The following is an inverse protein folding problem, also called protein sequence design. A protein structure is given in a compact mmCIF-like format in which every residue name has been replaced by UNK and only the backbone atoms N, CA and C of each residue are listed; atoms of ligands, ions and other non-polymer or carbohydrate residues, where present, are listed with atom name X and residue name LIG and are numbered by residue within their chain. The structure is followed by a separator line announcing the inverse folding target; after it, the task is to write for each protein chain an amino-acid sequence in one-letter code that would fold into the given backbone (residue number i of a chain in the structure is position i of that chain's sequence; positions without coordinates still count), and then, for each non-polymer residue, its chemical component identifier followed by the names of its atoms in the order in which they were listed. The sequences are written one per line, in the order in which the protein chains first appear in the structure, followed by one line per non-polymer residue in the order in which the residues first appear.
data_IF_538855067239
#
_entry.id   IF_538855067239
#
_cell.length_a   1.000
_cell.length_b   1.000
_cell.length_c   1.000
_cell.angle_alpha   90.00
_cell.angle_beta   90.00
_cell.angle_gamma   90.00
#
_symmetry.space_group_name_H-M   'P 1'
#
loop_
_entity.id
_entity.type
_entity.pdbx_description
1 polymer ?
#
# COMPACT_ATOMS: atom_id res chain seq x y z
N UNK A 1 -75.93 16.83 -16.90
CA UNK A 1 -76.34 18.11 -16.74
C UNK A 1 -75.65 18.71 -16.31
N UNK A 2 -74.45 19.89 -16.04
CA UNK A 2 -73.99 20.90 -15.12
C UNK A 2 -73.00 20.37 -14.19
N UNK A 3 -71.95 20.48 -13.84
CA UNK A 3 -71.19 22.10 -14.05
C UNK A 3 -69.73 22.02 -13.41
N UNK A 4 -68.79 23.12 -14.47
CA UNK A 4 -67.61 23.22 -13.82
C UNK A 4 -67.49 23.48 -12.09
N UNK A 5 -65.90 23.09 -12.13
CA UNK A 5 -65.12 24.36 -11.36
C UNK A 5 -63.42 23.74 -11.39
N UNK A 6 -62.72 24.41 -11.29
CA UNK A 6 -61.07 23.90 -10.71
C UNK A 6 -60.75 24.96 -10.24
N UNK A 7 -60.24 24.65 -8.35
CA UNK A 7 -59.11 25.49 -8.33
C UNK A 7 -57.97 24.50 -7.81
N UNK A 8 -57.04 24.90 -8.40
CA UNK A 8 -55.34 24.57 -8.15
C UNK A 8 -55.07 26.05 -6.93
N UNK A 9 -54.37 25.52 -6.16
CA UNK A 9 -53.59 26.74 -5.50
C UNK A 9 -52.35 26.96 -6.08
N UNK A 10 -51.94 28.33 -6.66
CA UNK A 10 -50.64 29.42 -6.76
C UNK A 10 -49.92 29.04 -5.79
N UNK A 11 -48.60 28.50 -6.72
CA UNK A 11 -47.21 28.62 -6.03
C UNK A 11 -46.54 30.62 -6.63
N UNK A 12 -45.93 31.42 -5.50
CA UNK A 12 -45.43 32.70 -5.72
C UNK A 12 -44.54 32.72 -6.14
N UNK A 13 -44.27 33.55 -7.02
CA UNK A 13 -43.55 34.05 -8.53
C UNK A 13 -42.05 34.50 -7.92
N UNK A 14 -40.90 33.79 -8.88
CA UNK A 14 -39.99 34.28 -9.75
C UNK A 14 -39.06 35.49 -8.72
N UNK A 15 -37.57 34.67 -8.78
CA UNK A 15 -36.58 35.48 -9.12
C UNK A 15 -35.40 34.36 -9.38
N UNK A 16 -34.56 34.67 -10.59
CA UNK A 16 -33.06 34.30 -10.81
C UNK A 16 -32.71 33.12 -11.68
N UNK A 17 -32.76 33.44 -12.56
CA UNK A 17 -32.27 32.31 -13.67
C UNK A 17 -31.29 32.64 -14.16
N UNK A 18 -29.79 32.26 -13.93
CA UNK A 18 -28.78 32.52 -14.17
C UNK A 18 -28.14 32.46 -15.59
N UNK A 19 -28.05 33.70 -16.13
CA UNK A 19 -27.54 33.79 -17.21
C UNK A 19 -25.76 33.05 -17.28
N UNK A 20 -25.43 32.56 -18.67
CA UNK A 20 -24.40 32.47 -18.86
C UNK A 20 -23.94 33.36 -19.56
N UNK A 21 -22.69 34.02 -19.57
CA UNK A 21 -22.08 35.27 -20.53
C UNK A 21 -20.84 34.56 -21.63
N UNK A 22 -20.68 34.87 -23.08
CA UNK A 22 -20.66 34.05 -23.98
C UNK A 22 -18.87 34.04 -24.05
N UNK A 23 -18.22 33.15 -25.01
CA UNK A 23 -16.78 33.28 -25.07
C UNK A 23 -16.78 34.15 -26.28
N UNK A 24 -15.12 34.08 -26.30
CA UNK A 24 -14.05 35.18 -26.53
C UNK A 24 -14.46 36.48 -26.21
N UNK A 25 -13.06 37.14 -26.06
CA UNK A 25 -11.72 37.27 -26.86
C UNK A 25 -10.75 37.49 -25.75
N UNK A 26 -9.07 36.69 -26.60
CA UNK A 26 -7.66 37.68 -25.93
C UNK A 26 -7.46 37.73 -24.24
N UNK A 27 -6.16 37.08 -24.09
CA UNK A 27 -5.51 36.24 -23.14
C UNK A 27 -4.17 37.95 -23.06
N UNK A 28 -4.07 38.09 -21.85
CA UNK A 28 -3.08 38.73 -21.28
C UNK A 28 -2.07 37.60 -20.23
N UNK A 29 -1.07 36.62 -21.13
CA UNK A 29 0.53 36.45 -20.39
C UNK A 29 0.34 35.94 -19.24
N UNK A 30 0.74 35.10 -18.75
CA UNK A 30 1.64 34.21 -17.48
C UNK A 30 0.68 34.27 -16.20
N UNK A 31 0.60 33.30 -15.65
CA UNK A 31 0.35 33.02 -14.14
C UNK A 31 1.90 33.13 -13.76
N UNK A 32 2.11 33.17 -12.44
CA UNK A 32 3.34 33.00 -12.07
C UNK A 32 3.62 31.69 -11.22
N UNK A 33 4.79 31.45 -11.20
CA UNK A 33 4.63 30.13 -10.56
C UNK A 33 4.42 29.74 -9.16
N UNK A 34 3.20 29.46 -8.71
CA UNK A 34 2.47 29.59 -7.35
C UNK A 34 3.65 28.36 -7.21
N UNK A 35 4.35 28.89 -5.79
CA UNK A 35 5.22 28.99 -5.00
C UNK A 35 4.61 27.61 -4.26
N UNK A 36 4.78 26.57 -4.02
CA UNK A 36 4.51 25.26 -3.78
C UNK A 36 5.80 24.24 -3.57
N UNK A 37 7.05 24.79 -3.61
CA UNK A 37 8.25 23.32 -2.95
C UNK A 37 9.01 24.01 -2.05
N UNK A 38 8.86 23.20 -1.25
CA UNK A 38 9.82 23.77 0.15
C UNK A 38 10.93 23.32 -0.60
N UNK A 39 11.81 23.73 -0.20
CA UNK A 39 13.49 22.90 -0.93
C UNK A 39 13.35 22.22 0.83
N UNK A 40 13.49 21.19 0.82
CA UNK A 40 14.10 20.48 2.07
C UNK A 40 15.91 20.11 2.07
N UNK A 41 16.23 21.14 2.86
CA UNK A 41 17.64 20.89 3.24
C UNK A 41 17.75 19.30 2.80
N UNK A 42 19.06 19.09 1.55
CA UNK A 42 19.62 18.12 1.51
C UNK A 42 20.42 17.62 2.85
N UNK A 43 19.20 16.50 3.46
CA UNK A 43 20.29 16.03 4.66
C UNK A 43 21.16 15.26 4.30
N UNK A 44 22.67 15.45 4.48
CA UNK A 44 23.61 15.13 4.42
C UNK A 44 23.87 13.78 4.74
N UNK A 45 22.89 12.85 5.40
CA UNK A 45 23.30 11.31 6.23
C UNK A 45 23.20 10.56 5.39
N UNK A 46 23.68 9.69 4.64
CA UNK A 46 22.91 8.16 4.30
C UNK A 46 22.06 7.70 5.08
N UNK A 47 20.84 7.36 4.56
CA UNK A 47 19.67 7.27 5.30
C UNK A 47 20.49 5.52 6.28
N UNK A 48 20.60 5.45 7.57
CA UNK A 48 20.48 4.83 8.27
C UNK A 48 19.62 3.49 8.17
N UNK A 49 20.10 2.25 7.46
CA UNK A 49 19.11 1.08 7.39
C UNK A 49 18.41 0.81 8.85
N UNK A 50 17.43 1.31 9.26
CA UNK A 50 16.83 1.47 10.47
C UNK A 50 16.13 0.28 10.27
N UNK A 51 16.95 -0.63 11.18
CA UNK A 51 15.85 -2.25 11.52
C UNK A 51 14.68 -1.69 12.56
N UNK A 52 13.69 -2.79 12.07
CA UNK A 52 12.65 -3.45 12.72
C UNK A 52 12.82 -4.05 13.60
N UNK A 53 13.12 -3.09 14.88
CA UNK A 53 13.33 -4.32 16.22
C UNK A 53 11.48 -4.70 16.49
N UNK A 54 11.41 -6.23 16.57
CA UNK A 54 10.89 -7.00 17.23
C UNK A 54 10.73 -6.96 19.15
N UNK A 55 9.56 -7.39 19.40
CA UNK A 55 9.40 -7.46 20.54
C UNK A 55 9.97 -8.49 21.54
N UNK A 56 10.57 -9.59 20.75
CA UNK A 56 11.39 -10.45 21.09
C UNK A 56 13.01 -10.11 20.99
N UNK A 57 13.17 -9.01 20.54
CA UNK A 57 14.71 -8.34 20.55
C UNK A 57 14.98 -8.90 19.12
N UNK A 58 14.60 -9.36 17.92
CA UNK A 58 14.91 -9.56 16.92
C UNK A 58 15.26 -7.98 16.23
N UNK A 59 15.95 -7.72 15.56
CA UNK A 59 16.28 -6.84 14.12
C UNK A 59 15.92 -7.75 12.86
N UNK A 60 14.92 -7.29 12.41
CA UNK A 60 14.35 -7.35 10.61
C UNK A 60 14.53 -5.64 9.82
N UNK A 61 14.96 -6.16 8.49
CA UNK A 61 14.93 -5.36 7.82
C UNK A 61 13.53 -4.55 7.51
N UNK A 62 13.59 -3.18 7.78
CA UNK A 62 12.24 -2.14 8.02
C UNK A 62 11.95 -1.73 6.40
N UNK A 63 10.93 -2.23 6.19
CA UNK A 63 10.34 -1.46 4.54
C UNK A 63 10.76 -0.16 4.39
N UNK A 64 11.38 0.76 3.90
CA UNK A 64 11.44 1.78 3.91
C UNK A 64 11.22 2.34 2.52
N UNK A 65 10.77 3.28 1.78
CA UNK A 65 10.02 4.20 0.25
C UNK A 65 12.21 4.03 -0.30
N UNK A 66 13.38 3.62 0.06
CA UNK A 66 14.16 3.58 -0.17
C UNK A 66 15.38 2.01 0.46
N UNK A 67 13.93 1.09 -0.36
CA UNK A 67 14.68 0.32 -0.04
C UNK A 67 15.97 -0.73 -0.78
N UNK A 68 17.15 0.40 -0.43
CA UNK A 68 17.97 -0.01 -1.42
C UNK A 68 19.24 -0.89 -0.88
N UNK A 69 19.89 -1.93 -1.98
CA UNK A 69 20.59 -3.02 -1.56
C UNK A 69 20.15 -4.47 -1.22
N UNK A 70 18.56 -4.63 -1.95
CA UNK A 70 18.17 -5.71 -1.56
C UNK A 70 18.39 -6.70 -2.83
N UNK A 71 18.16 -8.05 -2.18
CA UNK A 71 18.71 -8.97 -3.49
C UNK A 71 17.42 -8.93 -4.31
N UNK A 72 17.42 -9.79 -5.52
CA UNK A 72 16.11 -9.61 -6.69
C UNK A 72 15.43 -11.02 -5.81
N UNK A 73 13.96 -10.98 -6.21
CA UNK A 73 13.31 -11.18 -5.27
C UNK A 73 11.67 -10.66 -5.07
N UNK A 74 10.77 -11.53 -4.94
CA UNK A 74 9.37 -10.67 -4.11
C UNK A 74 9.70 -10.56 -2.68
N UNK A 75 8.80 -9.41 -2.35
CA UNK A 75 8.67 -8.87 -0.98
C UNK A 75 7.74 -8.34 -0.83
N UNK A 76 7.41 -8.43 0.84
CA UNK A 76 6.26 -8.06 1.27
C UNK A 76 6.53 -7.08 2.22
N UNK A 77 6.05 -5.80 1.79
CA UNK A 77 6.18 -4.62 3.33
C UNK A 77 5.30 -4.08 3.94
N UNK A 78 5.66 -4.02 5.15
CA UNK A 78 4.08 -3.59 5.94
C UNK A 78 4.44 -2.20 6.58
N UNK A 79 3.15 -1.33 6.49
CA UNK A 79 3.62 -0.22 6.89
C UNK A 79 2.41 0.28 7.55
N UNK A 80 2.39 1.73 8.09
CA UNK A 80 1.00 2.04 8.70
C UNK A 80 0.74 1.56 10.14
N UNK A 81 1.77 1.26 10.64
CA UNK A 81 2.14 0.22 12.03
C UNK A 81 1.28 0.90 12.70
N UNK A 82 0.58 0.58 13.88
CA UNK A 82 0.12 0.90 15.24
C UNK A 82 0.31 -0.05 16.10
N UNK A 83 0.81 0.26 17.54
CA UNK A 83 0.92 -0.69 18.56
C UNK A 83 -0.79 -1.10 18.84
N UNK A 84 -1.77 -0.41 18.94
CA UNK A 84 -3.20 -0.30 19.71
C UNK A 84 -4.07 0.08 18.10
N UNK A 85 -4.90 -1.06 17.56
CA UNK A 85 -5.40 -1.19 16.82
C UNK A 85 -6.35 0.07 16.47
N UNK A 86 -6.95 0.32 17.77
CA UNK A 86 -7.97 1.04 17.95
C UNK A 86 -7.27 3.15 17.84
N UNK A 87 -5.92 2.88 17.61
CA UNK A 87 -5.53 4.42 17.58
C UNK A 87 -5.90 4.65 16.81
N UNK A 88 -6.18 6.33 16.09
CA UNK A 88 -6.80 7.24 15.39
C UNK A 88 -5.63 7.47 14.40
N UNK A 89 -6.31 6.83 12.69
CA UNK A 89 -6.03 6.77 11.79
C UNK A 89 -5.35 8.30 11.41
N UNK A 90 -5.90 9.28 12.22
CA UNK A 90 -4.83 10.46 12.03
C UNK A 90 -3.29 10.60 12.24
N UNK A 91 -3.34 9.67 13.43
CA UNK A 91 -2.27 9.53 13.75
C UNK A 91 -0.72 9.29 12.67
N UNK A 92 0.14 9.74 12.57
CA UNK A 92 1.52 8.81 11.83
C UNK A 92 1.62 7.70 12.07
N UNK A 93 1.63 6.45 11.60
CA UNK A 93 1.73 5.49 11.69
C UNK A 93 3.57 5.17 11.36
N UNK A 94 3.89 3.86 11.83
CA UNK A 94 5.45 3.64 12.04
C UNK A 94 5.48 2.40 10.76
N UNK A 95 6.63 2.73 9.85
CA UNK A 95 7.17 1.76 9.03
C UNK A 95 7.72 0.16 9.77
N UNK A 96 6.60 -0.73 8.98
CA UNK A 96 6.92 -2.37 9.54
C UNK A 96 7.87 -3.15 8.94
N UNK A 97 8.54 -5.00 9.22
CA UNK A 97 9.52 -5.10 8.60
C UNK A 97 9.41 -5.18 7.09
N UNK A 98 10.36 -5.79 6.12
CA UNK A 98 9.96 -5.91 4.64
C UNK A 98 10.18 -7.25 5.02
N UNK A 99 9.56 -7.73 4.45
CA UNK A 99 9.41 -9.64 5.10
C UNK A 99 9.66 -10.46 3.63
N UNK A 100 11.34 -11.11 3.17
CA UNK A 100 11.37 -11.64 2.05
C UNK A 100 12.64 -12.47 2.16
N UNK A 101 13.12 -13.20 1.14
CA UNK A 101 12.71 -13.17 -0.49
C UNK A 101 11.71 -13.97 -0.14
N UNK A 102 10.46 -14.14 -0.91
CA UNK A 102 9.32 -14.78 -0.98
C UNK A 102 9.21 -15.48 -2.79
N UNK A 103 8.96 -16.93 -2.62
CA UNK A 103 8.49 -17.69 -3.37
C UNK A 103 7.18 -17.03 -3.87
N UNK A 104 6.28 -16.77 -3.32
CA UNK A 104 4.26 -16.69 -3.41
C UNK A 104 4.54 -16.17 -2.01
N UNK A 105 3.16 -15.22 -2.59
CA UNK A 105 2.72 -14.10 -1.63
C UNK A 105 1.02 -13.71 -2.05
N UNK A 106 0.05 -14.32 -0.84
CA UNK A 106 -1.87 -13.91 -1.60
C UNK A 106 -1.97 -13.88 -0.46
N UNK A 107 -2.80 -12.30 -0.69
CA UNK A 107 -4.29 -12.62 0.21
C UNK A 107 -5.24 -13.40 -0.07
N UNK A 108 -5.88 -14.23 0.86
CA UNK A 108 -6.80 -14.83 1.05
C UNK A 108 -8.14 -14.71 1.43
N UNK A 109 -9.15 -13.59 0.89
CA UNK A 109 -10.66 -13.94 1.83
C UNK A 109 -10.29 -12.14 2.37
N UNK A 110 -9.64 -11.83 2.22
CA UNK A 110 -8.94 -10.51 2.89
C UNK A 110 -8.82 -10.39 4.93
N UNK A 111 -8.77 -11.85 5.50
CA UNK A 111 -8.59 -12.85 6.40
C UNK A 111 -7.32 -13.02 6.28
N UNK A 112 -6.19 -13.68 5.36
CA UNK A 112 -4.78 -13.78 5.62
C UNK A 112 -3.94 -13.35 4.16
N UNK A 113 -2.53 -13.29 4.81
CA UNK A 113 -1.75 -13.22 3.75
C UNK A 113 -0.85 -14.70 3.62
N UNK A 114 -1.30 -15.97 2.58
CA UNK A 114 -0.31 -16.56 2.58
C UNK A 114 1.11 -16.82 2.05
N UNK A 115 2.05 -17.34 2.83
CA UNK A 115 3.50 -16.98 2.49
C UNK A 115 3.97 -18.22 1.86
N UNK A 116 4.92 -18.08 0.89
CA UNK A 116 6.32 -18.96 0.94
C UNK A 116 7.63 -18.52 0.49
N UNK A 117 8.12 -19.19 1.46
CA UNK A 117 10.08 -18.42 1.62
C UNK A 117 10.82 -19.26 0.19
N UNK A 118 11.38 -18.15 -0.27
CA UNK A 118 12.10 -18.94 -1.19
C UNK A 118 13.42 -19.94 -0.85
N UNK A 119 13.78 -19.24 0.24
CA UNK A 119 14.89 -19.99 1.45
C UNK A 119 13.67 -20.36 2.27
N UNK A 120 13.14 -21.63 2.71
CA UNK A 120 12.79 -21.47 4.62
C UNK A 120 13.68 -21.52 5.76
N UNK A 121 14.64 -21.31 5.06
CA UNK A 121 15.78 -21.13 6.48
C UNK A 121 15.62 -19.47 6.68
N UNK A 122 15.51 -18.67 5.82
CA UNK A 122 15.74 -17.15 5.81
C UNK A 122 14.11 -16.96 5.98
N UNK A 123 13.38 -17.74 6.51
CA UNK A 123 11.32 -17.74 6.16
C UNK A 123 11.74 -17.77 8.52
N UNK A 124 12.56 -18.43 8.83
CA UNK A 124 13.12 -18.34 10.45
C UNK A 124 13.39 -17.23 11.17
N UNK A 125 14.28 -16.46 10.30
CA UNK A 125 13.81 -14.95 10.77
C UNK A 125 13.33 -13.87 11.17
N UNK A 126 12.17 -14.35 10.58
CA UNK A 126 10.62 -13.57 10.55
C UNK A 126 9.81 -14.43 11.61
N UNK A 127 9.66 -15.45 11.53
CA UNK A 127 8.92 -16.67 12.24
C UNK A 127 9.56 -17.42 12.52
N UNK A 128 10.32 -17.30 14.02
CA UNK A 128 11.06 -18.12 14.84
C UNK A 128 10.26 -20.09 14.93
N UNK A 129 9.06 -19.64 15.15
CA UNK A 129 8.21 -21.15 15.24
C UNK A 129 7.53 -21.58 14.07
N UNK A 130 8.18 -21.38 13.17
CA UNK A 130 7.81 -21.90 12.11
C UNK A 130 7.84 -23.65 11.84
N UNK A 131 6.92 -24.09 11.35
CA UNK A 131 6.92 -25.56 11.76
C UNK A 131 7.82 -26.42 10.45
N UNK A 132 8.89 -26.87 11.66
CA UNK A 132 9.75 -28.34 10.68
C UNK A 132 9.28 -29.49 10.96
N UNK A 133 9.88 -29.45 9.32
CA UNK A 133 9.48 -31.50 9.02
C UNK A 133 11.00 -32.08 8.71
N UNK A 134 10.37 -33.21 8.78
CA UNK A 134 11.36 -34.55 8.30
C UNK A 134 11.62 -34.34 6.87
N UNK A 135 13.21 -33.73 5.96
CA UNK A 135 13.51 -33.45 4.83
C UNK A 135 14.20 -34.80 4.35
N UNK A 136 14.40 -34.65 2.99
CA UNK A 136 15.64 -36.00 2.84
C UNK A 136 17.13 -35.85 3.40
N UNK A 137 17.63 -34.65 3.89
CA UNK A 137 19.18 -34.60 4.57
C UNK A 137 18.91 -33.52 6.06
N UNK A 138 17.38 -33.95 6.66
CA UNK A 138 17.96 -33.77 8.00
C UNK A 138 16.42 -33.08 8.07
N UNK A 139 16.12 -32.25 9.26
CA UNK A 139 14.83 -31.57 9.64
C UNK A 139 15.08 -29.88 9.04
N UNK A 140 14.04 -29.70 8.48
CA UNK A 140 14.08 -28.53 7.36
C UNK A 140 12.29 -27.54 7.64
N UNK A 141 12.57 -26.07 7.73
CA UNK A 141 11.17 -25.48 7.97
C UNK A 141 10.54 -25.76 6.65
N UNK A 142 9.57 -25.58 7.19
CA UNK A 142 8.23 -25.81 5.87
C UNK A 142 7.97 -24.63 5.31
N UNK A 143 8.98 -23.29 5.13
CA UNK A 143 8.86 -22.41 4.44
C UNK A 143 7.41 -22.07 4.32
N UNK A 144 6.65 -22.15 4.78
CA UNK A 144 5.28 -21.53 4.77
C UNK A 144 4.47 -21.05 5.78
N UNK A 145 3.60 -20.15 5.62
CA UNK A 145 3.77 -19.02 7.12
C UNK A 145 1.99 -18.60 6.38
N UNK A 146 1.40 -17.96 7.73
CA UNK A 146 0.30 -17.27 6.79
C UNK A 146 -0.43 -16.06 8.25
N UNK A 147 -0.17 -15.15 7.64
CA UNK A 147 -0.21 -13.95 8.84
C UNK A 147 -1.77 -13.66 8.67
N UNK A 148 -2.52 -13.24 9.86
CA UNK A 148 -4.16 -13.20 9.87
C UNK A 148 -3.78 -11.71 9.85
N UNK A 149 -5.02 -11.37 8.96
CA UNK A 149 -5.73 -10.15 8.98
C UNK A 149 -6.87 -9.57 9.85
N UNK A 150 -6.45 -9.16 10.76
CA UNK A 150 -7.51 -8.86 11.64
C UNK A 150 -8.75 -8.01 11.49
N UNK A 151 -9.89 -8.60 10.95
CA UNK A 151 -11.00 -7.41 10.77
C UNK A 151 -11.75 -6.92 11.49
N UNK A 152 -12.57 -6.53 11.29
CA UNK A 152 -13.45 -5.21 12.28
C UNK A 152 -12.10 -3.45 12.60
N UNK A 153 -11.12 -3.69 12.15
CA UNK A 153 -10.55 -2.21 12.35
C UNK A 153 -10.91 -1.21 10.70
N UNK A 154 -10.89 -0.65 10.68
CA UNK A 154 -11.77 0.67 9.80
C UNK A 154 -11.02 -0.01 8.48
N UNK A 155 -10.31 -1.12 8.67
CA UNK A 155 -9.82 -1.17 6.50
C UNK A 155 -8.96 -2.75 6.72
N UNK A 156 -9.03 -3.46 8.27
CA UNK A 156 -8.14 -4.66 8.73
C UNK A 156 -6.71 -4.68 8.55
N UNK A 157 -6.32 -5.01 9.72
CA UNK A 157 -4.54 -5.19 9.59
C UNK A 157 -4.13 -6.38 10.05
N UNK A 158 -3.00 -6.36 9.29
CA UNK A 158 -1.88 -7.49 9.30
C UNK A 158 -1.67 -7.92 10.70
N UNK A 159 -1.49 -8.61 10.96
CA UNK A 159 -0.77 -8.99 12.77
C UNK A 159 0.67 -9.31 12.52
N UNK A 160 1.57 -8.45 12.85
CA UNK A 160 3.04 -8.89 13.15
C UNK A 160 3.56 -8.26 14.46
N UNK A 161 4.48 -9.66 14.98
CA UNK A 161 4.60 -9.56 16.58
C UNK A 161 3.66 -8.75 17.45
N UNK A 162 2.84 -8.69 17.49
CA UNK A 162 1.88 -7.81 17.99
C UNK A 162 1.46 -6.78 17.96
N UNK A 163 1.73 -6.26 16.93
CA UNK A 163 1.38 -4.78 16.27
C UNK A 163 0.73 -4.95 14.76
N UNK A 164 0.01 -3.94 14.30
CA UNK A 164 -1.03 -3.75 13.55
C UNK A 164 -0.88 -3.42 12.49
N UNK A 165 -0.60 -3.69 11.62
CA UNK A 165 -0.09 -2.92 10.14
C UNK A 165 -1.17 -2.78 9.28
N UNK A 166 -1.78 -1.40 9.01
CA UNK A 166 -3.15 -1.17 8.21
C UNK A 166 -2.74 -1.33 6.96
N UNK A 167 -2.26 -0.79 6.36
CA UNK A 167 -1.33 -1.28 4.60
C UNK A 167 0.28 -2.37 4.83
N UNK A 168 -0.25 -2.89 3.21
CA UNK A 168 0.98 -3.72 3.03
C UNK A 168 1.07 -3.93 1.22
N UNK A 169 2.35 -3.93 0.99
CA UNK A 169 2.50 -3.81 -0.54
C UNK A 169 2.97 -4.84 -0.76
N UNK A 170 2.85 -5.52 -2.09
CA UNK A 170 3.89 -6.68 -2.38
C UNK A 170 4.82 -6.03 -3.83
N UNK A 171 5.96 -6.31 -3.90
CA UNK A 171 6.76 -5.76 -4.84
C UNK A 171 7.75 -7.16 -5.31
N UNK A 172 8.36 -6.48 -6.37
CA UNK A 172 9.32 -7.51 -7.04
C UNK A 172 10.60 -6.32 -6.85
N UNK A 173 11.89 -6.65 -6.67
CA UNK A 173 13.53 -6.30 -7.24
C UNK A 173 13.72 -7.41 -8.07
N UNK A 174 14.24 -6.52 -9.25
CA UNK A 174 14.81 -7.15 -10.36
C UNK A 174 16.10 -6.30 -10.78
N UNK A 175 16.71 -6.68 -11.07
CA UNK A 175 17.55 -6.25 -11.84
C UNK A 175 17.87 -5.92 -12.98
N UNK A 176 16.53 -4.90 -13.76
CA UNK A 176 15.96 -4.72 -15.00
C UNK A 176 16.93 -3.40 -15.24
N UNK A 177 17.51 -3.82 -15.95
CA UNK A 177 18.36 -2.62 -16.87
C UNK A 177 16.74 -1.94 -17.73
N UNK A 178 16.43 -0.36 -17.13
CA UNK A 178 15.30 0.22 -18.16
C UNK A 178 15.80 -0.59 -19.54
N UNK A 179 14.77 -1.16 -19.81
CA UNK A 179 14.65 -1.21 -21.37
C UNK A 179 13.12 0.17 -21.74
N UNK A 180 14.19 0.79 -22.03
CA UNK A 180 13.33 1.68 -22.61
C UNK A 180 12.78 0.90 -23.95
N UNK A 181 11.44 0.95 -24.43
CA UNK A 181 10.20 0.05 -24.05
C UNK A 181 9.90 -0.37 -25.81
N UNK A 182 10.23 -1.24 -26.09
CA UNK A 182 9.92 -2.00 -27.14
C UNK A 182 8.38 -1.90 -27.47
N UNK A 183 8.18 -0.96 -28.33
CA UNK A 183 6.28 -0.98 -28.78
C UNK A 183 5.65 -2.34 -29.26
N UNK A 184 4.77 -2.04 -28.02
CA UNK A 184 3.91 -3.08 -28.13
C UNK A 184 2.66 -3.80 -28.63
N UNK A 185 2.81 -2.49 -30.30
CA UNK A 185 1.78 -2.51 -31.33
C UNK A 185 1.97 -3.60 -32.49
N UNK A 186 2.79 -4.74 -32.18
CA UNK A 186 2.80 -5.53 -33.73
C UNK A 186 3.08 -7.18 -32.78
N UNK A 187 1.67 -7.55 -32.09
CA UNK A 187 1.19 -8.80 -32.28
C UNK A 187 -0.12 -8.64 -33.36
N UNK A 188 -0.12 -8.67 -34.26
CA UNK A 188 -1.01 -8.81 -35.04
C UNK A 188 -1.17 -10.63 -35.52
N UNK A 189 -2.15 -11.01 -35.14
CA UNK A 189 -2.49 -12.40 -35.18
C UNK A 189 -2.14 -13.03 -36.32
N UNK A 190 -1.86 -14.10 -37.03
CA UNK A 190 -1.64 -14.83 -37.87
C UNK A 190 -2.79 -15.96 -38.08
#
# INVERSE_FOLDING_TARGET
MSACISLFPQPPADTGMRYWPPANTEYPSKPQPLGHASPLPEDDDAPSKQDFLCRDGRALPRYTIHSVDLADGLYLGLFNGRDNPFTSAIDAGFDGPLIGRLRYCHTVEAREVRLEFLDPFEGRWFFPDMEIVAGRDGHVPTGRFALPIQLGLSSGAIVFDGRYFADWTVFIISPVRTVIGRDLRSQRRV
#
